data_IF_862123028873
#
_entry.id   IF_862123028873
#
_cell.length_a   1.000
_cell.length_b   1.000
_cell.length_c   1.000
_cell.angle_alpha   90.00
_cell.angle_beta   90.00
_cell.angle_gamma   90.00
#
_symmetry.space_group_name_H-M   'P 1'
#
loop_
_entity.id
_entity.type
_entity.pdbx_description
1 polymer ?
#
# COMPACT_ATOMS: atom_id res chain seq x y z
N UNK A 1 13.38 4.16 -16.15
CA UNK A 1 13.01 5.16 -16.02
C UNK A 1 13.08 6.51 -16.03
N UNK A 2 13.08 7.11 -17.13
CA UNK A 2 13.43 8.70 -16.96
C UNK A 2 11.71 9.64 -16.31
N UNK A 3 11.92 10.79 -15.80
CA UNK A 3 11.06 11.49 -15.13
C UNK A 3 11.56 12.67 -14.72
N UNK A 4 10.60 13.74 -14.94
CA UNK A 4 10.65 15.36 -14.33
C UNK A 4 9.76 15.65 -12.92
N UNK A 5 9.43 16.46 -12.56
CA UNK A 5 8.85 16.64 -11.78
C UNK A 5 8.26 18.15 -12.41
N UNK A 6 6.76 18.56 -12.74
CA UNK A 6 6.34 19.62 -13.32
C UNK A 6 6.00 20.98 -11.74
N UNK A 7 7.05 21.24 -11.13
CA UNK A 7 6.61 22.42 -10.10
C UNK A 7 5.68 23.44 -10.74
N UNK A 8 4.67 23.59 -10.16
CA UNK A 8 3.79 24.87 -9.77
C UNK A 8 3.34 24.94 -8.40
N UNK A 9 3.02 26.63 -8.66
CA UNK A 9 1.99 27.25 -7.38
C UNK A 9 0.71 26.36 -7.51
N UNK A 10 0.22 26.37 -6.61
CA UNK A 10 -1.02 25.61 -6.24
C UNK A 10 -2.67 26.35 -6.79
N UNK A 11 -3.26 26.20 -8.00
CA UNK A 11 -3.23 24.77 -8.45
C UNK A 11 -2.21 24.99 -9.89
N UNK A 12 -1.65 23.16 -10.46
CA UNK A 12 -2.09 22.45 -9.78
C UNK A 12 -1.08 21.77 -8.64
N UNK A 13 0.10 22.75 -8.26
CA UNK A 13 0.83 21.77 -8.02
C UNK A 13 1.85 21.60 -8.14
N UNK A 14 2.74 20.00 -7.60
CA UNK A 14 3.30 19.53 -8.16
C UNK A 14 2.99 18.51 -8.85
N UNK A 15 4.09 18.00 -10.05
CA UNK A 15 3.39 16.32 -10.14
C UNK A 15 4.68 15.90 -11.26
N UNK A 16 4.94 14.56 -11.01
CA UNK A 16 5.79 13.87 -11.45
C UNK A 16 5.39 13.03 -13.33
N UNK A 17 6.00 13.47 -14.26
CA UNK A 17 5.70 12.48 -15.50
C UNK A 17 7.09 11.84 -15.26
N UNK A 18 6.99 10.43 -15.56
CA UNK A 18 8.05 9.72 -15.73
C UNK A 18 7.51 8.72 -17.01
N UNK A 19 8.65 7.98 -17.43
CA UNK A 19 8.68 7.40 -19.10
C UNK A 19 8.74 8.44 -19.76
N UNK A 20 9.01 9.57 -19.33
CA UNK A 20 9.49 10.83 -20.32
C UNK A 20 10.34 10.16 -20.99
N UNK A 21 10.55 10.98 -22.69
CA UNK A 21 11.58 10.69 -23.98
C UNK A 21 12.67 11.67 -23.61
N UNK A 22 11.87 13.11 -22.91
CA UNK A 22 12.70 14.54 -22.95
C UNK A 22 12.32 14.90 -22.32
N UNK A 23 12.86 15.78 -21.31
CA UNK A 23 12.66 16.19 -19.54
C UNK A 23 12.44 17.94 -20.24
N UNK A 24 13.62 18.22 -21.50
CA UNK A 24 13.66 19.64 -21.74
C UNK A 24 12.37 19.90 -22.50
N UNK A 25 11.44 19.24 -22.99
CA UNK A 25 10.51 20.14 -23.68
C UNK A 25 9.07 20.04 -22.56
N UNK A 26 9.41 19.70 -20.92
CA UNK A 26 8.47 20.02 -19.91
C UNK A 26 8.44 21.91 -19.63
N UNK A 27 9.71 22.73 -20.24
CA UNK A 27 9.76 23.88 -19.78
C UNK A 27 9.37 24.61 -20.46
N UNK A 28 7.35 24.13 -20.48
CA UNK A 28 6.82 24.91 -20.89
C UNK A 28 5.77 25.90 -19.49
N UNK A 29 5.74 27.18 -19.94
CA UNK A 29 4.86 28.10 -18.75
C UNK A 29 3.56 27.88 -18.20
N UNK A 30 2.72 27.35 -19.54
CA UNK A 30 1.53 26.85 -18.59
C UNK A 30 1.25 25.79 -18.67
N UNK A 31 0.20 25.83 -17.54
CA UNK A 31 0.46 24.66 -16.57
C UNK A 31 -0.61 23.44 -16.99
N UNK A 32 -0.96 23.37 -18.71
CA UNK A 32 -1.91 22.41 -18.92
C UNK A 32 -1.61 21.85 -19.90
N UNK A 33 -0.62 22.86 -20.97
CA UNK A 33 0.22 22.29 -21.86
C UNK A 33 1.47 21.42 -21.55
N UNK A 34 1.97 21.86 -19.94
CA UNK A 34 3.16 20.72 -20.01
C UNK A 34 2.85 19.67 -19.50
N UNK A 35 1.36 19.30 -19.30
CA UNK A 35 0.77 17.97 -18.77
C UNK A 35 0.49 17.12 -20.04
N UNK A 36 -0.02 17.93 -21.49
CA UNK A 36 -0.14 17.45 -22.55
C UNK A 36 0.45 17.14 -22.90
N UNK A 37 2.08 17.70 -23.17
CA UNK A 37 3.63 17.63 -23.68
C UNK A 37 3.80 16.20 -23.07
N UNK A 38 3.83 16.39 -21.95
CA UNK A 38 4.14 14.57 -20.86
C UNK A 38 3.61 13.73 -21.47
N UNK A 39 2.05 14.20 -21.39
CA UNK A 39 1.36 12.33 -22.33
C UNK A 39 1.65 12.68 -23.98
N UNK A 40 2.05 13.08 -24.33
CA UNK A 40 2.70 12.89 -25.74
C UNK A 40 3.77 12.35 -25.86
N UNK A 41 4.42 12.40 -24.90
CA UNK A 41 5.99 11.57 -24.78
C UNK A 41 5.33 10.53 -24.51
N UNK A 42 4.06 10.18 -23.93
CA UNK A 42 3.65 8.56 -23.38
C UNK A 42 3.75 8.61 -21.79
N UNK A 43 3.90 9.53 -21.16
CA UNK A 43 4.44 10.11 -19.84
C UNK A 43 2.79 8.92 -19.05
N UNK A 44 3.65 8.46 -17.89
CA UNK A 44 2.76 8.42 -17.01
C UNK A 44 2.69 9.52 -15.87
N UNK A 45 1.87 10.41 -15.07
CA UNK A 45 2.01 11.30 -14.70
C UNK A 45 1.17 10.91 -13.56
N UNK A 46 1.92 11.45 -12.23
CA UNK A 46 0.78 11.54 -10.95
C UNK A 46 0.84 13.03 -10.13
N UNK A 47 -0.24 13.20 -9.36
CA UNK A 47 0.37 14.01 -8.66
C UNK A 47 1.16 13.94 -7.37
N UNK A 48 2.03 14.61 -7.35
CA UNK A 48 2.56 14.79 -5.84
C UNK A 48 1.99 15.58 -4.73
N UNK A 49 2.40 14.61 -3.37
CA UNK A 49 2.03 15.25 -2.10
C UNK A 49 1.13 16.25 -1.85
N UNK A 50 -0.35 15.64 -1.91
CA UNK A 50 -1.46 16.58 -2.07
C UNK A 50 -2.01 17.52 -1.06
N UNK A 51 -1.36 16.79 0.47
CA UNK A 51 -1.64 16.90 1.43
C UNK A 51 -0.31 18.04 2.05
N UNK A 52 0.73 18.45 0.80
CA UNK A 52 1.59 19.37 1.49
C UNK A 52 1.18 20.60 2.04
N UNK A 53 1.76 20.70 3.43
CA UNK A 53 1.27 22.01 4.41
C UNK A 53 1.66 23.61 3.74
N UNK A 54 2.81 23.55 2.75
CA UNK A 54 3.20 24.47 2.33
C UNK A 54 2.15 25.10 0.68
N UNK A 55 1.67 24.24 0.23
CA UNK A 55 0.67 24.68 -0.66
C UNK A 55 -0.80 24.17 -0.32
N UNK A 56 -0.69 23.47 1.05
CA UNK A 56 -2.39 23.51 1.54
C UNK A 56 -2.39 23.42 2.95
N UNK A 57 -2.92 24.63 3.58
CA UNK A 57 -2.25 24.99 4.92
C UNK A 57 -3.26 24.11 5.79
N UNK A 58 -3.94 23.39 5.46
CA UNK A 58 -5.13 22.73 6.35
C UNK A 58 -4.49 20.89 6.26
N UNK A 59 -4.00 20.88 5.54
CA UNK A 59 -3.65 19.15 5.49
C UNK A 59 -4.78 18.49 4.61
N UNK A 60 -5.24 18.94 3.88
CA UNK A 60 -6.92 18.23 3.68
C UNK A 60 -6.79 18.00 1.58
N UNK A 61 -6.15 17.04 1.35
CA UNK A 61 -6.18 17.05 0.00
C UNK A 61 -7.53 17.22 -0.35
N UNK A 62 -7.42 18.42 -1.41
CA UNK A 62 -8.48 18.82 -2.23
C UNK A 62 -8.37 18.94 -3.71
N UNK A 63 -9.73 18.47 -4.35
CA UNK A 63 -9.31 18.70 -5.89
C UNK A 63 -9.68 20.08 -6.12
N UNK A 64 -9.20 20.65 -6.97
CA UNK A 64 -9.57 22.14 -7.38
C UNK A 64 -10.33 21.70 -9.40
N UNK A 65 -10.91 23.03 -9.67
CA UNK A 65 -10.99 22.59 -11.18
C UNK A 65 -9.92 22.15 -12.12
N UNK A 66 -8.94 22.76 -12.05
CA UNK A 66 -7.66 22.48 -12.50
C UNK A 66 -7.43 21.05 -12.79
N UNK A 67 -7.30 20.07 -11.49
CA UNK A 67 -7.23 18.53 -11.13
C UNK A 67 -8.41 17.91 -12.10
N UNK A 68 -9.63 18.33 -11.63
CA UNK A 68 -10.98 17.93 -12.58
C UNK A 68 -10.42 17.79 -13.92
N UNK A 69 -9.87 18.90 -14.59
CA UNK A 69 -9.99 19.40 -16.05
C UNK A 69 -8.85 18.14 -16.18
N UNK A 70 -7.66 17.83 -15.73
CA UNK A 70 -5.99 16.99 -15.62
C UNK A 70 -7.07 15.49 -15.52
N UNK A 71 -7.57 15.14 -14.57
CA UNK A 71 -8.16 13.81 -14.34
C UNK A 71 -9.43 13.49 -16.06
N UNK A 72 -10.13 14.69 -16.22
CA UNK A 72 -11.19 14.51 -17.27
C UNK A 72 -10.47 14.16 -18.80
N UNK A 73 -9.35 14.98 -19.04
CA UNK A 73 -8.52 14.59 -20.00
C UNK A 73 -7.38 13.67 -19.65
N UNK A 74 -7.15 12.96 -19.31
CA UNK A 74 -6.57 11.93 -18.78
C UNK A 74 -5.47 12.62 -18.75
N UNK A 75 -4.89 13.45 -18.07
CA UNK A 75 -3.68 14.27 -17.74
C UNK A 75 -2.48 13.71 -16.78
N UNK A 76 -3.99 13.10 -15.78
CA UNK A 76 -3.27 12.39 -14.98
C UNK A 76 -3.83 11.07 -14.21
N UNK A 77 -2.73 10.25 -14.14
CA UNK A 77 -2.85 8.84 -14.09
C UNK A 77 -3.13 8.35 -12.35
N UNK A 78 -2.20 8.80 -11.84
CA UNK A 78 -1.82 8.57 -10.43
C UNK A 78 -1.86 10.08 -9.61
N UNK A 79 -1.88 9.26 -8.48
CA UNK A 79 -1.55 10.58 -7.19
C UNK A 79 -0.88 9.46 -6.02
N UNK A 80 -0.16 10.46 -5.27
CA UNK A 80 0.81 9.96 -4.05
C UNK A 80 -0.10 10.32 -2.53
N UNK A 81 -0.56 8.92 -2.21
CA UNK A 81 -1.23 9.01 -1.11
C UNK A 81 -0.56 9.00 0.30
N UNK A 82 1.18 9.01 -0.40
CA UNK A 82 2.20 9.08 0.56
C UNK A 82 3.11 9.48 -0.27
N UNK A 83 3.87 10.48 0.56
CA UNK A 83 4.88 11.04 0.35
C UNK A 83 5.70 11.51 1.54
N UNK A 84 7.23 11.03 1.26
CA UNK A 84 7.63 11.06 2.48
C UNK A 84 7.72 10.26 3.63
N UNK A 85 7.47 11.68 4.90
CA UNK A 85 6.81 10.73 5.99
C UNK A 85 5.32 10.88 6.69
N UNK A 86 4.83 11.27 5.09
CA UNK A 86 2.95 11.48 5.50
C UNK A 86 1.94 10.88 4.65
N UNK A 87 0.79 10.16 5.83
CA UNK A 87 -0.27 9.42 4.75
C UNK A 87 -1.04 10.60 4.50
N UNK A 88 -2.14 10.73 3.46
CA UNK A 88 -3.59 11.34 3.30
C UNK A 88 -4.58 10.75 2.85
N UNK A 89 -5.48 10.21 3.82
CA UNK A 89 -6.30 9.71 3.36
C UNK A 89 -7.58 9.95 2.49
N UNK A 90 -7.64 11.93 2.21
CA UNK A 90 -8.09 12.56 1.66
C UNK A 90 -7.66 12.23 0.01
N UNK A 91 -6.04 11.92 0.00
CA UNK A 91 -5.65 11.60 -1.33
C UNK A 91 -5.80 10.36 -1.59
N UNK A 92 -6.31 9.29 -0.52
CA UNK A 92 -6.83 7.60 -1.23
C UNK A 92 -7.81 8.08 -1.58
N UNK A 93 -8.85 8.42 -0.87
CA UNK A 93 -10.29 9.04 -1.35
C UNK A 93 -10.50 9.46 -2.46
N UNK A 94 -9.49 10.55 -2.82
CA UNK A 94 -9.40 10.77 -4.21
C UNK A 94 -8.93 9.64 -5.41
N UNK A 95 -7.84 9.16 -5.04
CA UNK A 95 -7.69 8.18 -5.72
C UNK A 95 -8.75 7.32 -6.13
N UNK A 96 -9.36 6.48 -5.32
CA UNK A 96 -10.82 5.57 -5.37
C UNK A 96 -11.94 6.09 -6.05
N UNK A 97 -11.84 7.79 -6.06
CA UNK A 97 -12.86 8.54 -6.64
C UNK A 97 -12.70 8.50 -7.87
N UNK A 98 -11.87 8.79 -8.26
CA UNK A 98 -11.19 9.36 -9.72
C UNK A 98 -10.51 8.22 -10.75
N UNK A 99 -10.45 6.80 -10.15
CA UNK A 99 -9.68 5.81 -10.66
C UNK A 99 -8.60 5.83 -10.85
N UNK A 100 -7.67 6.53 -9.78
CA UNK A 100 -6.26 6.96 -10.32
C UNK A 100 -5.79 5.35 -9.68
N UNK A 101 -4.04 5.58 -9.84
CA UNK A 101 -3.09 4.95 -9.62
C UNK A 101 -2.82 5.52 -8.34
N UNK A 102 -2.57 4.07 -6.86
CA UNK A 102 -2.57 4.67 -5.17
C UNK A 102 -0.92 4.72 -5.65
N UNK A 103 -0.11 5.80 -5.14
CA UNK A 103 1.27 6.04 -5.35
C UNK A 103 1.79 6.67 -3.62
N UNK A 104 3.42 6.03 -3.69
CA UNK A 104 3.66 6.41 -2.86
C UNK A 104 5.54 6.46 -3.22
N UNK A 105 5.97 7.35 -2.19
CA UNK A 105 7.55 7.72 -2.98
C UNK A 105 8.01 8.82 -1.78
N UNK A 106 9.18 8.81 -1.78
CA UNK A 106 10.31 9.22 -0.83
C UNK A 106 10.76 10.82 -1.30
N UNK A 107 10.64 10.88 -2.12
CA UNK A 107 10.93 12.60 -2.12
C UNK A 107 12.08 13.07 -1.25
N UNK A 108 13.11 12.20 -1.79
CA UNK A 108 14.25 12.45 -1.12
C UNK A 108 15.13 13.35 -1.64
N UNK A 109 15.43 14.42 -0.76
CA UNK A 109 16.46 15.19 -0.78
C UNK A 109 17.92 15.08 -0.19
N UNK A 110 17.77 14.35 1.14
CA UNK A 110 18.78 14.29 1.73
C UNK A 110 19.40 13.18 1.86
N UNK A 111 20.13 12.32 2.86
CA UNK A 111 19.98 11.03 2.65
C UNK A 111 19.38 9.94 3.23
N UNK A 112 19.18 9.09 2.79
CA UNK A 112 17.94 8.14 2.80
C UNK A 112 18.43 7.88 4.59
N UNK A 113 19.45 7.54 4.96
CA UNK A 113 19.69 6.93 6.19
C UNK A 113 19.16 7.89 7.26
N UNK A 114 19.58 8.92 7.24
CA UNK A 114 18.82 10.32 7.78
C UNK A 114 17.28 10.30 8.01
N UNK A 115 16.92 10.06 6.99
CA UNK A 115 15.70 10.51 7.09
C UNK A 115 14.76 9.60 7.17
N UNK A 116 14.78 8.13 6.68
CA UNK A 116 14.00 6.91 6.85
C UNK A 116 14.42 6.19 7.94
N UNK A 117 16.18 6.17 8.93
CA UNK A 117 16.70 5.72 9.70
C UNK A 117 16.80 3.86 9.50
N UNK A 118 17.27 4.09 7.91
CA UNK A 118 17.80 2.82 7.66
C UNK A 118 18.21 1.62 7.92
N UNK A 119 19.31 2.33 8.86
CA UNK A 119 20.41 1.30 10.12
C UNK A 119 19.69 0.81 10.94
N UNK A 120 18.18 1.51 11.29
CA UNK A 120 17.74 0.81 12.25
C UNK A 120 16.44 -0.20 12.25
N UNK A 121 16.11 -0.45 10.86
CA UNK A 121 14.94 -1.39 10.20
C UNK A 121 14.02 0.00 9.94
N UNK A 122 14.56 0.85 9.53
CA UNK A 122 13.42 1.66 8.50
C UNK A 122 13.10 1.68 7.52
N UNK A 123 12.62 2.11 7.03
CA UNK A 123 12.72 2.30 5.03
C UNK A 123 11.65 3.38 4.62
N UNK A 124 12.15 3.95 3.56
CA UNK A 124 11.43 4.88 2.60
C UNK A 124 10.06 4.28 2.26
N UNK A 125 9.09 5.16 2.82
CA UNK A 125 8.10 4.65 1.74
C UNK A 125 8.58 4.31 0.03
N UNK A 126 7.80 3.37 -0.23
CA UNK A 126 7.38 2.73 -1.47
C UNK A 126 6.79 2.53 -2.35
N UNK A 127 6.47 2.36 -3.62
CA UNK A 127 5.45 1.56 -4.44
C UNK A 127 5.75 0.58 -5.34
N UNK A 128 5.00 -1.00 -4.44
CA UNK A 128 4.89 -2.15 -4.95
C UNK A 128 4.05 -2.33 -6.72
N UNK A 129 4.87 -2.40 -7.61
CA UNK A 129 4.18 -2.66 -8.34
C UNK A 129 4.18 -4.32 -9.10
N UNK A 130 2.39 -4.47 -9.00
CA UNK A 130 2.76 -6.15 -9.69
C UNK A 130 2.40 -6.09 -11.27
N UNK A 131 3.65 -6.06 -11.46
CA UNK A 131 4.13 -6.30 -13.05
C UNK A 131 4.40 -7.37 -13.66
N UNK A 132 3.68 -7.74 -14.79
CA UNK A 132 3.70 -8.92 -15.57
C UNK A 132 5.64 -9.00 -15.71
N UNK A 133 5.91 -8.04 -16.27
CA UNK A 133 7.59 -8.50 -16.29
C UNK A 133 8.59 -7.62 -15.08
N UNK A 134 9.83 -7.86 -15.22
CA UNK A 134 10.81 -7.37 -14.48
C UNK A 134 11.45 -6.44 -15.53
N UNK A 135 10.32 -5.67 -16.43
CA UNK A 135 10.84 -4.61 -17.86
C UNK A 135 10.51 -3.15 -17.26
N UNK A 136 10.79 -2.25 -17.88
CA UNK A 136 10.59 -0.90 -17.76
C UNK A 136 8.99 -0.89 -18.37
N UNK A 137 8.80 -1.42 -19.10
CA UNK A 137 7.21 -1.62 -20.09
C UNK A 137 6.19 -2.24 -18.95
N UNK A 138 6.61 -3.32 -18.26
CA UNK A 138 5.75 -3.80 -17.60
C UNK A 138 5.67 -3.35 -16.37
N UNK A 139 6.47 -2.68 -15.77
CA UNK A 139 6.06 -1.44 -14.66
C UNK A 139 5.32 -0.39 -15.16
N UNK A 140 5.32 0.62 -16.41
CA UNK A 140 4.36 1.17 -17.04
C UNK A 140 3.49 0.39 -17.47
N UNK A 141 2.82 -0.71 -17.73
CA UNK A 141 1.49 -1.06 -17.63
C UNK A 141 0.99 -1.26 -15.97
N UNK A 142 1.74 -2.47 -15.19
CA UNK A 142 0.94 -2.30 -14.39
C UNK A 142 0.98 -1.07 -13.56
N UNK A 143 1.20 -0.04 -13.45
CA UNK A 143 0.92 1.59 -12.87
C UNK A 143 0.18 1.95 -13.87
N UNK A 144 -0.44 2.02 -14.76
CA UNK A 144 -1.67 2.51 -16.00
C UNK A 144 -2.68 1.27 -15.60
N UNK A 145 -2.32 0.01 -15.15
CA UNK A 145 -3.63 -0.78 -14.81
C UNK A 145 -3.60 -0.82 -13.57
N UNK A 146 -2.99 0.48 -12.59
CA UNK A 146 -3.41 0.71 -10.76
C UNK A 146 -3.09 -0.58 -10.35
N UNK A 147 -2.31 -1.39 -10.70
CA UNK A 147 -1.72 -2.35 -10.06
C UNK A 147 -0.60 -2.14 -9.20
N UNK A 148 -1.02 -1.36 -8.04
CA UNK A 148 -0.25 -0.89 -6.96
C UNK A 148 -0.37 -1.33 -5.48
N UNK A 149 0.43 -1.42 -4.41
CA UNK A 149 0.11 -1.21 -2.84
C UNK A 149 1.34 -0.50 -2.79
N UNK A 150 1.25 -0.19 -1.85
CA UNK A 150 2.31 1.53 -1.51
C UNK A 150 2.81 0.80 0.40
N UNK A 151 3.94 0.91 0.65
CA UNK A 151 4.35 0.41 1.66
C UNK A 151 5.04 0.86 2.44
N UNK A 152 4.64 1.80 3.34
CA UNK A 152 5.26 3.76 3.91
C UNK A 152 5.14 2.77 5.95
N UNK A 153 6.03 2.83 6.84
CA UNK A 153 6.10 2.49 8.12
C UNK A 153 5.71 1.09 8.22
N UNK A 154 4.47 0.84 8.98
CA UNK A 154 3.57 -0.83 8.22
C UNK A 154 2.68 -1.13 8.00
N UNK A 155 2.56 0.48 7.03
CA UNK A 155 0.90 0.29 6.14
C UNK A 155 1.46 -0.04 5.38
N UNK A 156 0.49 -0.94 4.27
CA UNK A 156 -0.12 -1.61 3.64
C UNK A 156 -1.20 -0.75 2.48
N UNK A 157 -1.06 -0.14 1.96
CA UNK A 157 -2.05 1.07 1.36
C UNK A 157 -2.32 0.31 -0.19
N UNK A 158 -3.45 0.13 -0.49
CA UNK A 158 -3.69 -0.25 -2.08
C UNK A 158 -5.47 -0.54 -2.41
N UNK A 159 -6.05 -1.08 -3.25
CA UNK A 159 -7.04 -1.36 -3.73
C UNK A 159 -7.02 -3.15 -3.22
N UNK A 160 -8.24 -3.56 -2.89
CA UNK A 160 -8.66 -4.76 -2.70
C UNK A 160 -8.12 -6.03 -3.19
N UNK A 161 -8.10 -5.78 -4.41
CA UNK A 161 -7.52 -6.52 -5.65
C UNK A 161 -6.39 -7.02 -5.51
N UNK A 162 -5.38 -6.20 -5.31
CA UNK A 162 -3.95 -6.19 -4.62
C UNK A 162 -3.37 -6.58 -3.79
N UNK A 163 -3.99 -5.88 -2.67
CA UNK A 163 -3.37 -6.42 -1.48
C UNK A 163 -4.08 -7.25 -0.81
N UNK A 164 -5.32 -7.86 -0.76
CA UNK A 164 -5.55 -8.61 -0.31
C UNK A 164 -4.81 -10.24 -0.77
N UNK A 165 -4.78 -10.47 -1.95
CA UNK A 165 -3.85 -11.27 -2.44
C UNK A 165 -2.11 -11.24 -2.24
N UNK A 166 -1.64 -10.31 -1.77
CA UNK A 166 -0.50 -9.78 -1.54
C UNK A 166 -0.10 -10.27 0.14
N UNK A 167 -1.36 -9.98 1.29
CA UNK A 167 -1.54 -10.69 2.07
C UNK A 167 -1.51 -12.03 2.54
N UNK A 168 -2.48 -12.61 1.26
CA UNK A 168 -2.69 -14.12 1.40
C UNK A 168 -1.38 -14.97 1.03
N UNK A 169 -0.91 -14.29 0.38
CA UNK A 169 0.81 -14.82 -0.17
C UNK A 169 1.56 -14.38 0.65
N UNK A 170 1.92 -13.29 1.95
CA UNK A 170 2.65 -13.13 2.50
C UNK A 170 2.23 -14.11 3.98
N UNK A 171 1.31 -14.76 4.61
CA UNK A 171 0.96 -15.42 5.81
C UNK A 171 0.65 -16.35 5.63
N UNK A 172 0.87 -17.76 6.59
CA UNK A 172 0.37 -18.76 6.39
C UNK A 172 0.27 -19.38 7.72
N UNK A 173 -0.65 -20.61 7.49
CA UNK A 173 -0.35 -21.60 8.95
C UNK A 173 0.77 -22.62 8.73
N UNK A 174 2.21 -22.43 9.31
CA UNK A 174 3.26 -23.22 9.36
C UNK A 174 2.41 -24.58 10.33
N UNK A 175 1.91 -24.63 10.69
CA UNK A 175 1.44 -25.75 12.09
C UNK A 175 0.54 -25.76 12.71
N UNK A 176 -0.15 -26.93 12.22
CA UNK A 176 -1.39 -26.85 13.80
C UNK A 176 -1.54 -27.82 14.16
N UNK A 177 -1.91 -27.80 15.61
CA UNK A 177 -1.80 -29.31 16.22
C UNK A 177 -2.63 -29.17 18.11
N UNK A 178 -3.62 -30.14 18.49
CA UNK A 178 -3.93 -29.38 19.47
C UNK A 178 -2.68 -30.13 20.91
N UNK A 179 -2.89 -29.42 21.90
CA UNK A 179 -2.06 -29.57 22.79
C UNK A 179 -2.54 -30.69 24.18
N UNK A 180 -1.79 -31.51 23.85
CA UNK A 180 -2.47 -33.16 24.85
C UNK A 180 -3.89 -33.04 24.45
N UNK A 181 -4.56 -33.49 25.54
CA UNK A 181 -5.63 -33.74 25.58
C UNK A 181 -6.99 -32.94 25.54
N UNK A 182 -6.78 -31.76 25.61
CA UNK A 182 -7.57 -30.18 25.29
C UNK A 182 -7.63 -30.24 24.06
N UNK A 183 -8.90 -29.18 24.06
CA UNK A 183 -9.35 -28.75 22.71
C UNK A 183 -9.39 -26.99 22.51
N UNK A 184 -7.95 -27.17 23.30
CA UNK A 184 -6.67 -25.81 21.96
C UNK A 184 -5.75 -26.35 21.37
N UNK A 185 -6.19 -25.61 20.40
CA UNK A 185 -5.44 -25.56 18.99
C UNK A 185 -4.41 -24.72 19.62
N UNK A 186 -2.91 -25.55 19.42
CA UNK A 186 -1.65 -24.28 18.78
C UNK A 186 -1.56 -24.11 17.64
N UNK A 187 -1.25 -23.10 16.76
CA UNK A 187 -0.96 -22.81 15.50
C UNK A 187 0.04 -21.96 15.52
N UNK A 188 1.00 -22.44 14.86
CA UNK A 188 2.79 -21.24 14.32
C UNK A 188 2.13 -20.86 12.74
N UNK A 189 1.97 -19.60 12.85
CA UNK A 189 2.06 -18.78 11.77
C UNK A 189 3.71 -18.55 11.45
N UNK A 190 3.83 -18.79 9.99
CA UNK A 190 4.78 -18.20 8.88
C UNK A 190 4.17 -17.06 8.30
N UNK A 191 5.20 -16.13 8.86
CA UNK A 191 5.12 -14.39 7.97
C UNK A 191 6.29 -14.77 6.93
N UNK A 192 6.44 -14.46 5.82
CA UNK A 192 7.36 -14.52 5.15
C UNK A 192 7.40 -13.25 4.43
N UNK A 193 7.58 -12.11 4.25
CA UNK A 193 7.61 -11.00 4.21
C UNK A 193 8.03 -10.40 4.84
N UNK A 194 8.21 -8.78 4.82
CA UNK A 194 8.93 -8.33 5.61
C UNK A 194 7.88 -7.31 6.43
N UNK A 195 6.86 -7.34 6.89
CA UNK A 195 6.00 -6.61 7.24
C UNK A 195 5.44 -7.43 8.70
N UNK A 196 5.06 -6.23 9.27
CA UNK A 196 4.00 -7.21 10.76
C UNK A 196 2.94 -7.09 10.48
N UNK A 197 2.12 -7.52 10.56
CA UNK A 197 0.91 -8.22 10.29
C UNK A 197 0.16 -7.88 11.87
N UNK A 198 -0.57 -6.98 11.91
CA UNK A 198 -1.69 -6.42 12.90
C UNK A 198 -3.00 -6.75 12.77
N UNK A 199 -3.64 -8.08 13.49
CA UNK A 199 -4.78 -9.08 13.25
C UNK A 199 -5.61 -8.95 13.97
N UNK A 200 -6.93 -8.58 14.04
CA UNK A 200 -7.99 -8.18 14.54
C UNK A 200 -8.71 -9.32 14.39
N UNK A 201 -9.02 -10.35 15.25
CA UNK A 201 -9.73 -11.76 15.43
C UNK A 201 -11.17 -11.11 15.07
N UNK A 202 -11.67 -11.71 13.81
CA UNK A 202 -13.06 -11.65 13.44
C UNK A 202 -13.61 -13.08 13.37
N UNK A 203 -12.97 -14.40 13.36
CA UNK A 203 -13.77 -15.71 13.74
C UNK A 203 -14.61 -16.00 14.99
N UNK A 204 -15.03 -16.98 14.96
CA UNK A 204 -16.21 -17.54 16.09
C UNK A 204 -15.37 -17.96 17.14
N UNK A 205 -13.93 -17.99 16.62
CA UNK A 205 -13.11 -18.74 18.28
C UNK A 205 -12.81 -17.47 18.97
N UNK A 206 -12.24 -17.90 20.33
CA UNK A 206 -11.52 -17.34 21.11
C UNK A 206 -10.36 -17.79 21.64
N UNK A 207 -9.04 -16.74 22.14
CA UNK A 207 -7.65 -16.97 22.09
C UNK A 207 -7.42 -17.43 23.65
N UNK A 208 -6.55 -18.21 23.70
CA UNK A 208 -5.62 -18.95 24.90
C UNK A 208 -5.06 -17.88 25.41
N UNK A 209 -4.24 -17.76 24.90
CA UNK A 209 -2.71 -17.24 25.48
C UNK A 209 -2.22 -15.25 24.44
N UNK A 210 -3.63 -15.08 23.87
CA UNK A 210 -3.90 -13.66 23.74
C UNK A 210 -5.19 -13.36 23.54
N UNK A 211 -5.28 -11.80 23.47
CA UNK A 211 -7.32 -11.25 23.02
C UNK A 211 -6.75 -11.36 21.80
N UNK A 212 -8.36 -10.61 21.29
CA UNK A 212 -8.92 -10.55 20.19
C UNK A 212 -7.61 -10.19 19.23
N UNK A 213 -6.89 -9.04 19.38
CA UNK A 213 -5.78 -8.69 18.55
C UNK A 213 -4.45 -9.65 18.96
N UNK A 214 -3.50 -9.75 17.73
CA UNK A 214 -2.69 -10.57 17.15
C UNK A 214 -2.30 -9.66 16.27
N UNK A 215 -0.49 -9.56 16.59
CA UNK A 215 0.58 -9.48 15.65
C UNK A 215 1.44 -10.75 15.09
N UNK A 216 1.31 -11.04 13.91
CA UNK A 216 2.76 -11.84 12.97
C UNK A 216 3.56 -10.97 12.67
N UNK A 217 4.95 -11.75 13.19
CA UNK A 217 6.05 -10.62 12.46
C UNK A 217 6.99 -11.69 11.41
N UNK A 218 7.43 -11.16 10.91
CA UNK A 218 8.26 -11.69 9.73
C UNK A 218 9.56 -12.65 10.50
N UNK A 219 10.16 -13.56 9.92
CA UNK A 219 11.33 -14.06 10.37
C UNK A 219 11.36 -14.75 11.63
N UNK A 220 10.23 -14.58 12.35
CA UNK A 220 9.88 -15.04 13.42
C UNK A 220 8.91 -16.49 13.99
N UNK A 221 8.86 -16.90 14.52
CA UNK A 221 7.75 -18.04 14.53
C UNK A 221 6.51 -17.48 16.45
N UNK A 222 5.24 -17.20 14.98
CA UNK A 222 4.40 -16.32 15.99
C UNK A 222 3.35 -17.48 16.56
N UNK A 223 3.11 -18.28 17.11
CA UNK A 223 2.06 -19.18 17.92
C UNK A 223 1.17 -17.89 18.53
N UNK A 224 -0.02 -19.10 18.61
CA UNK A 224 -1.47 -18.66 18.77
C UNK A 224 -2.08 -20.17 19.36
N UNK A 225 -2.90 -20.26 20.41
CA UNK A 225 -4.02 -20.90 21.18
C UNK A 225 -5.13 -20.52 20.71
N UNK A 226 -5.94 -21.51 20.20
CA UNK A 226 -7.65 -21.15 19.73
C UNK A 226 -7.99 -22.46 20.52
N UNK A 227 -9.51 -21.68 21.14
CA UNK A 227 -9.98 -22.45 21.45
C UNK A 227 -11.27 -23.06 20.64
N UNK A 228 -10.74 -23.87 20.57
CA UNK A 228 -11.92 -24.95 19.31
C UNK A 228 -13.54 -25.06 20.28
N UNK A 229 -13.41 -25.33 21.25
CA UNK A 229 -14.73 -25.88 21.80
C UNK A 229 -14.49 -28.02 21.28
N UNK A 230 -14.15 -28.40 20.48
CA UNK A 230 -14.17 -29.68 19.68
C UNK A 230 -13.08 -29.90 18.89
N UNK A 231 -12.25 -31.05 18.50
CA UNK A 231 -11.59 -31.41 17.99
C UNK A 231 -12.18 -31.11 16.53
N UNK A 232 -11.09 -30.63 15.60
CA UNK A 232 -11.46 -30.33 13.94
C UNK A 232 -10.43 -30.93 13.04
N UNK A 233 -10.59 -31.04 11.98
CA UNK A 233 -9.63 -31.77 10.65
C UNK A 233 -9.10 -30.65 10.24
N UNK A 234 -9.72 -29.20 10.35
CA UNK A 234 -9.25 -28.25 9.45
C UNK A 234 -9.52 -27.25 10.42
N UNK A 235 -8.89 -26.21 10.26
CA UNK A 235 -9.19 -24.62 10.89
C UNK A 235 -9.32 -23.32 10.16
N UNK A 236 -10.18 -22.73 9.93
CA UNK A 236 -10.21 -21.04 9.49
C UNK A 236 -10.23 -20.19 10.04
N UNK A 237 -9.28 -19.33 10.22
CA UNK A 237 -9.27 -17.70 11.10
C UNK A 237 -9.45 -16.92 10.42
N UNK A 238 -10.86 -15.79 10.58
CA UNK A 238 -11.35 -14.81 9.73
C UNK A 238 -10.55 -13.51 10.73
N UNK A 239 -9.71 -12.75 10.03
CA UNK A 239 -9.08 -11.45 10.92
C UNK A 239 -9.29 -10.20 9.73
N UNK A 240 -9.74 -9.04 10.18
CA UNK A 240 -9.35 -7.80 9.81
C UNK A 240 -7.96 -7.35 10.06
N UNK A 241 -7.18 -7.11 9.00
CA UNK A 241 -5.64 -6.29 8.74
C UNK A 241 -4.98 -5.29 9.27
N UNK A 242 -5.61 -4.70 10.55
CA UNK A 242 -5.54 -3.44 10.73
C UNK A 242 -4.27 -2.27 9.87
N UNK A 243 -2.88 -3.52 9.78
CA UNK A 243 -2.05 -2.45 8.68
C UNK A 243 -2.19 -2.30 7.31
N UNK A 244 -3.07 -3.12 6.95
CA UNK A 244 -3.66 -2.75 5.23
C UNK A 244 -4.89 -1.76 5.54
N UNK A 245 -4.66 -1.28 4.22
CA UNK A 245 -5.59 0.19 4.07
C UNK A 245 -6.12 0.31 2.65
N UNK A 246 -7.26 -0.50 3.01
CA UNK A 246 -7.91 -0.41 1.42
C UNK A 246 -9.08 0.95 1.34
N UNK A 247 -9.56 2.19 1.89
CA UNK A 247 -10.06 3.15 1.99
C UNK A 247 -9.67 3.50 3.19
N UNK A 248 -9.92 5.26 3.16
CA UNK A 248 -9.88 5.82 4.65
C UNK A 248 -11.04 4.94 6.03
N UNK A 249 -10.48 4.79 6.94
CA UNK A 249 -11.14 4.06 7.95
C UNK A 249 -11.35 2.82 7.77
N UNK A 250 -10.86 1.58 6.34
CA UNK A 250 -11.15 0.67 6.32
C UNK A 250 -9.95 -0.76 5.80
N UNK A 251 -9.75 -1.58 6.42
CA UNK A 251 -9.43 -2.45 6.66
C UNK A 251 -9.70 -3.65 5.88
N UNK A 252 -8.78 -4.40 4.79
CA UNK A 252 -9.02 -5.50 4.37
C UNK A 252 -9.45 -6.66 5.39
N UNK A 253 -10.53 -7.72 4.84
CA UNK A 253 -10.22 -8.99 5.93
C UNK A 253 -9.50 -10.28 4.57
N UNK A 254 -9.61 -11.14 5.95
CA UNK A 254 -8.34 -12.06 5.05
C UNK A 254 -8.92 -13.54 5.80
N UNK A 255 -8.93 -14.41 5.32
CA UNK A 255 -8.94 -15.75 5.76
C UNK A 255 -7.77 -17.03 6.07
N UNK A 256 -7.44 -17.40 7.15
CA UNK A 256 -6.12 -18.06 7.23
C UNK A 256 -6.20 -19.76 7.48
N UNK A 257 -6.53 -20.15 6.56
CA UNK A 257 -6.79 -21.97 6.67
C UNK A 257 -5.72 -22.61 6.75
N UNK A 258 -5.93 -24.15 7.43
CA UNK A 258 -4.93 -24.74 7.80
C UNK A 258 -5.45 -26.50 8.05
N UNK A 259 -4.47 -27.07 7.55
CA UNK A 259 -4.85 -29.07 8.43
C UNK A 259 -4.57 -28.74 9.61
N UNK A 260 -4.99 -29.74 10.39
CA UNK A 260 -4.41 -29.75 11.72
C UNK A 260 -3.64 -31.25 11.83
N UNK A 261 -2.24 -31.09 12.24
CA UNK A 261 -1.96 -32.68 12.66
C UNK A 261 -2.99 -33.39 13.07
N UNK A 262 -3.25 -34.56 12.26
CA UNK A 262 -3.77 -35.58 13.31
C UNK A 262 -2.96 -36.89 14.24
N UNK A 263 -2.93 -36.84 15.50
CA UNK A 263 -2.30 -37.23 16.74
C UNK A 263 -1.86 -39.33 16.31
#
# INVERSE_FOLDING_TARGET
IRGSEITRRMPPGHSNAVFITDANKLLIDDSIAVFREAKKQGAFVFWNHPNWVSQRRDGIATLTDMHRVLIKEKLLDGIEVVNDQTYSDEALQIALDNNLTIMGTSDIHGLIDWDFKVPKGGHRPITLVFATSKSEEGIKEGLMNRRTVVFYNNLLIGREEQLVPLINASISIKSAKYIGRSDVLEIVFNNQSSVDFTLQNKSGYTFHNSSDLVTVKPGEENTLQVKTLKRLETVELAFEVLNGVTAPGKHPQVKISGKIAQQ
#
